data_IF_596482114003
#
_entry.id   IF_596482114003
#
_cell.length_a   1.000
_cell.length_b   1.000
_cell.length_c   1.000
_cell.angle_alpha   90.00
_cell.angle_beta   90.00
_cell.angle_gamma   90.00
#
_symmetry.space_group_name_H-M   'P 1'
#
loop_
_entity.id
_entity.type
_entity.pdbx_description
1 polymer ?
#
# COMPACT_ATOMS: atom_id res chain seq x y z
N UNK A 1 -6.85 10.27 -0.08
CA UNK A 1 -6.33 9.75 -1.42
C UNK A 1 -7.37 8.50 -1.25
N UNK A 2 -8.60 8.20 -1.46
CA UNK A 2 -9.13 6.76 -1.38
C UNK A 2 -9.01 5.51 -1.98
N UNK A 3 -8.75 4.72 -1.20
CA UNK A 3 -8.19 3.03 -2.18
C UNK A 3 -8.56 2.99 -3.33
N UNK A 4 -10.50 2.83 -3.84
CA UNK A 4 -10.68 3.06 -4.74
C UNK A 4 -10.42 3.85 -5.61
N UNK A 5 -10.09 5.03 -5.48
CA UNK A 5 -9.01 5.69 -6.77
C UNK A 5 -8.05 5.69 -6.80
N UNK A 6 -7.26 4.70 -6.12
CA UNK A 6 -5.97 4.30 -6.37
C UNK A 6 -6.45 2.74 -7.15
N UNK A 7 -7.27 2.18 -6.92
CA UNK A 7 -8.01 1.00 -7.45
C UNK A 7 -8.14 1.30 -9.26
N UNK A 8 -9.79 2.14 -9.11
CA UNK A 8 -9.77 2.71 -10.37
C UNK A 8 -8.73 3.18 -11.24
N UNK A 9 -7.77 4.15 -10.62
CA UNK A 9 -6.46 3.93 -11.83
C UNK A 9 -5.76 3.07 -12.25
N UNK A 10 -5.80 2.03 -11.46
CA UNK A 10 -4.72 0.69 -11.82
C UNK A 10 -5.00 -0.17 -13.15
N UNK A 11 -6.56 0.29 -13.10
CA UNK A 11 -7.70 -0.33 -13.74
C UNK A 11 -7.79 0.12 -15.19
N UNK A 12 -7.93 1.10 -15.09
CA UNK A 12 -8.03 1.93 -16.51
C UNK A 12 -6.87 1.78 -17.49
N UNK A 13 -6.91 1.73 -18.58
CA UNK A 13 -6.23 1.01 -19.94
C UNK A 13 -5.44 2.60 -20.40
N UNK A 14 -4.45 2.05 -20.25
CA UNK A 14 -3.47 3.05 -20.66
C UNK A 14 -3.49 2.76 -22.40
N UNK A 15 -2.84 3.91 -22.92
CA UNK A 15 -2.26 3.83 -24.26
C UNK A 15 -1.29 3.24 -24.51
N UNK A 16 -0.81 2.36 -25.51
CA UNK A 16 0.06 1.66 -26.11
C UNK A 16 1.69 1.80 -25.38
N UNK A 17 2.25 0.55 -24.79
CA UNK A 17 4.22 0.83 -25.38
C UNK A 17 4.62 0.99 -23.69
N UNK A 18 3.35 1.08 -22.57
CA UNK A 18 3.94 0.98 -20.99
C UNK A 18 3.80 -0.88 -20.84
N UNK A 19 5.10 -1.53 -20.29
CA UNK A 19 4.55 -3.01 -19.58
C UNK A 19 4.02 -2.73 -18.57
N UNK A 20 3.13 -4.07 -18.87
CA UNK A 20 2.04 -4.49 -18.18
C UNK A 20 2.76 -3.99 -16.25
N UNK A 21 2.25 -2.89 -15.63
CA UNK A 21 2.47 -2.36 -14.89
C UNK A 21 2.31 -3.40 -13.61
N UNK A 22 3.05 -4.42 -12.94
CA UNK A 22 2.16 -5.16 -11.48
C UNK A 22 2.74 -4.60 -10.14
N UNK A 23 1.65 -4.53 -10.16
CA UNK A 23 1.36 -4.04 -8.26
C UNK A 23 0.80 -5.22 -7.93
N UNK A 24 1.76 -4.80 -6.76
CA UNK A 24 1.01 -5.77 -4.73
C UNK A 24 0.61 -4.46 -3.86
N UNK A 25 -0.55 -4.88 -3.94
CA UNK A 25 -1.37 -4.32 -2.69
C UNK A 25 -1.54 -4.87 -1.36
N UNK A 26 -0.86 -4.25 -0.23
CA UNK A 26 -0.97 -4.58 1.41
C UNK A 26 -2.40 -4.12 1.67
N UNK A 27 -3.53 -5.03 1.84
CA UNK A 27 -4.65 -4.19 2.83
C UNK A 27 -4.21 -4.87 4.43
N UNK A 28 -3.61 -3.65 5.28
CA UNK A 28 -3.71 -3.68 6.74
C UNK A 28 -4.54 -3.42 7.44
N UNK A 29 -4.71 -4.63 8.31
CA UNK A 29 -5.57 -4.82 9.26
C UNK A 29 -7.65 -5.17 9.10
N UNK A 30 -8.37 -5.88 9.89
CA UNK A 30 -9.48 -6.47 9.62
C UNK A 30 -10.42 -5.29 9.21
N UNK A 31 -10.48 -3.97 9.64
CA UNK A 31 -11.24 -3.04 9.17
C UNK A 31 -11.29 -2.74 7.50
N UNK A 32 -9.61 -2.11 6.86
CA UNK A 32 -8.93 -2.02 5.41
C UNK A 32 -9.53 -3.79 4.88
N UNK A 33 -9.67 -5.11 5.37
CA UNK A 33 -10.09 -6.14 4.74
C UNK A 33 -11.48 -6.31 4.47
N UNK A 34 -12.15 -6.21 5.78
CA UNK A 34 -13.82 -5.87 6.00
C UNK A 34 -13.77 -4.72 4.63
N UNK A 35 -13.18 -3.72 4.58
CA UNK A 35 -13.37 -2.42 3.40
C UNK A 35 -13.46 -2.92 2.43
N UNK A 36 -11.96 -3.69 1.26
CA UNK A 36 -12.06 -4.18 0.76
C UNK A 36 -13.08 -4.91 0.26
N UNK A 37 -13.13 -6.07 0.79
CA UNK A 37 -14.08 -7.62 1.00
C UNK A 37 -15.39 -7.36 0.43
N UNK A 38 -16.13 -6.39 1.51
CA UNK A 38 -17.62 -5.67 1.88
C UNK A 38 -18.01 -4.91 0.67
N UNK A 39 -16.42 -4.34 0.07
CA UNK A 39 -16.46 -2.88 -1.48
C UNK A 39 -17.74 -3.47 -2.28
N UNK A 40 -18.95 -2.69 -1.96
CA UNK A 40 -19.82 -3.12 -2.64
C UNK A 40 -20.21 -3.55 -4.05
N UNK A 41 -20.48 -4.50 -4.55
CA UNK A 41 -20.29 -5.02 -5.93
C UNK A 41 -20.09 -3.61 -6.93
N UNK A 42 -19.05 -3.31 -7.17
CA UNK A 42 -18.69 -2.54 -8.24
C UNK A 42 -19.35 -1.92 -8.62
N UNK A 43 -20.29 -0.32 -9.00
CA UNK A 43 -20.72 0.07 -10.17
C UNK A 43 -20.48 -0.46 -11.46
N UNK A 44 -21.24 -1.30 -11.78
CA UNK A 44 -21.10 -2.15 -12.99
C UNK A 44 -19.84 -1.89 -14.55
N UNK A 45 -20.26 -0.21 -14.26
CA UNK A 45 -19.90 0.84 -15.25
C UNK A 45 -18.18 0.46 -15.54
N UNK A 46 -17.33 0.46 -14.36
CA UNK A 46 -15.99 0.71 -14.20
C UNK A 46 -15.09 -0.31 -15.03
N UNK A 47 -15.49 -1.55 -15.15
CA UNK A 47 -14.98 -2.91 -15.00
C UNK A 47 -15.47 -3.16 -16.45
N UNK A 48 -15.82 -2.59 -17.23
CA UNK A 48 -16.83 -3.21 -18.67
C UNK A 48 -15.70 -3.23 -19.98
N UNK A 49 -14.18 -3.29 -19.75
CA UNK A 49 -13.09 -3.14 -20.45
C UNK A 49 -12.53 -4.79 -20.48
N UNK A 50 -12.55 -5.94 -20.82
CA UNK A 50 -11.94 -6.76 -21.31
C UNK A 50 -10.35 -6.96 -20.23
N UNK A 51 -9.36 -5.67 -21.04
CA UNK A 51 -8.58 -5.68 -20.35
C UNK A 51 -8.23 -4.81 -19.17
N UNK A 52 -9.23 -4.59 -17.91
CA UNK A 52 -9.90 -4.30 -16.65
C UNK A 52 -9.61 -5.82 -16.10
N UNK A 53 -10.36 -6.67 -16.42
CA UNK A 53 -10.58 -7.81 -15.82
C UNK A 53 -9.26 -8.88 -16.05
N UNK A 54 -8.44 -8.97 -17.39
CA UNK A 54 -7.20 -9.55 -17.15
C UNK A 54 -6.30 -9.02 -16.27
N UNK A 55 -6.37 -7.42 -16.48
CA UNK A 55 -5.65 -6.91 -15.37
C UNK A 55 -5.60 -7.07 -13.83
N UNK A 56 -6.55 -7.11 -13.57
CA UNK A 56 -7.37 -7.31 -12.33
C UNK A 56 -6.72 -8.66 -11.77
N UNK A 57 -6.26 -10.15 -12.90
CA UNK A 57 -6.24 -11.07 -12.73
C UNK A 57 -4.76 -11.24 -12.56
N UNK A 58 -3.93 -10.80 -13.13
CA UNK A 58 -2.41 -11.28 -13.65
C UNK A 58 -1.46 -9.97 -13.25
N UNK A 59 -2.02 -8.57 -12.64
CA UNK A 59 -1.14 -7.77 -12.89
C UNK A 59 -1.23 -7.33 -11.39
N UNK A 60 -2.44 -7.52 -10.97
CA UNK A 60 -2.66 -6.47 -9.56
C UNK A 60 -2.71 -7.89 -8.13
N UNK A 61 -1.96 -7.98 -7.34
CA UNK A 61 -1.92 -9.02 -6.49
C UNK A 61 -2.50 -8.21 -4.91
N UNK A 62 -3.48 -8.93 -4.46
CA UNK A 62 -3.65 -8.06 -2.79
C UNK A 62 -3.33 -9.39 -1.54
N UNK A 63 -2.56 -8.77 -0.75
CA UNK A 63 -1.98 -9.61 0.48
C UNK A 63 -2.72 -8.72 1.92
N UNK A 64 -3.92 -9.68 2.46
CA UNK A 64 -4.27 -9.08 3.64
C UNK A 64 -3.56 -9.60 5.11
N UNK A 65 -3.17 -8.43 5.77
CA UNK A 65 -2.56 -8.23 6.52
C UNK A 65 -2.78 -7.88 8.00
N UNK A 66 -3.06 -8.51 9.21
CA UNK A 66 -3.66 -8.39 10.43
C UNK A 66 -2.52 -7.89 11.38
N UNK A 67 -1.45 -7.89 11.58
CA UNK A 67 -0.57 -7.28 12.33
C UNK A 67 1.39 -6.71 11.34
N UNK A 68 1.54 -5.70 12.05
CA UNK A 68 2.88 -4.78 11.48
C UNK A 68 4.30 -5.23 11.25
N UNK A 69 4.07 -6.20 12.56
CA UNK A 69 5.29 -7.35 12.31
C UNK A 69 4.84 -8.28 11.01
N UNK A 70 4.45 -8.41 10.52
CA UNK A 70 3.75 -8.92 9.31
C UNK A 70 4.35 -8.64 7.94
N UNK A 71 3.91 -6.98 7.94
CA UNK A 71 3.94 -6.32 6.66
C UNK A 71 5.77 -5.39 6.95
N UNK A 72 5.97 -5.53 8.21
CA UNK A 72 7.70 -5.68 8.35
C UNK A 72 8.40 -6.45 7.44
N UNK A 73 8.27 -7.71 8.15
CA UNK A 73 8.82 -9.26 7.40
C UNK A 73 8.65 -9.44 6.06
N UNK A 74 7.02 -9.13 5.81
CA UNK A 74 7.10 -8.93 4.18
C UNK A 74 8.36 -7.95 3.25
N UNK A 75 8.20 -7.34 4.13
CA UNK A 75 9.25 -5.69 3.63
C UNK A 75 10.54 -6.20 3.40
N UNK A 76 11.55 -6.80 4.70
CA UNK A 76 12.52 -7.32 4.64
C UNK A 76 12.86 -8.68 3.64
N UNK A 77 11.40 -8.93 3.48
CA UNK A 77 11.63 -10.17 2.55
C UNK A 77 11.96 -9.82 1.12
N UNK A 78 11.11 -8.73 0.70
CA UNK A 78 11.66 -8.20 -0.36
C UNK A 78 13.36 -7.56 -0.52
N UNK A 79 13.38 -6.87 0.33
CA UNK A 79 14.54 -6.05 1.30
C UNK A 79 15.46 -7.07 0.82
N UNK A 80 15.42 -8.37 1.08
CA UNK A 80 16.66 -9.69 1.04
C UNK A 80 16.80 -10.10 0.01
N UNK A 81 16.08 -10.11 -0.95
CA UNK A 81 16.20 -10.49 -2.35
C UNK A 81 17.59 -9.86 -3.05
N UNK A 82 18.33 -10.57 -3.78
CA UNK A 82 19.65 -10.03 -4.11
C UNK A 82 19.45 -9.38 -5.50
N UNK A 83 18.74 -9.98 -6.14
CA UNK A 83 18.53 -10.53 -7.61
C UNK A 83 17.25 -9.03 -7.90
N UNK A 84 17.63 -7.74 -8.22
CA UNK A 84 16.26 -7.12 -8.87
C UNK A 84 15.09 -7.73 -9.54
N UNK A 85 15.44 -8.50 -10.07
CA UNK A 85 14.85 -8.90 -11.57
C UNK A 85 13.42 -10.29 -10.96
N UNK A 86 13.90 -10.80 -9.55
CA UNK A 86 13.22 -11.67 -8.63
C UNK A 86 12.49 -11.05 -8.13
N UNK A 87 12.34 -9.91 -7.85
CA UNK A 87 11.01 -8.74 -7.52
C UNK A 87 10.22 -8.43 -8.73
N UNK A 88 9.21 -8.92 -9.11
CA UNK A 88 8.22 -8.90 -10.20
C UNK A 88 7.63 -7.95 -10.25
N UNK A 89 7.28 -7.04 -8.97
CA UNK A 89 6.29 -5.75 -8.96
C UNK A 89 7.33 -4.71 -9.26
N UNK A 90 6.48 -3.36 -10.10
CA UNK A 90 6.69 -2.34 -10.49
C UNK A 90 6.22 -1.53 -9.14
N UNK A 91 5.33 -1.55 -8.84
CA UNK A 91 4.60 -0.75 -7.58
C UNK A 91 4.11 -1.68 -6.29
N UNK A 92 3.94 -0.89 -5.28
CA UNK A 92 3.85 -1.67 -4.10
C UNK A 92 2.40 -0.14 -3.82
N UNK A 93 1.50 -0.56 -2.76
CA UNK A 93 0.43 -0.06 -2.41
C UNK A 93 0.08 -0.58 -0.73
N UNK A 94 0.18 0.35 0.06
CA UNK A 94 0.08 -0.07 1.66
C UNK A 94 -1.27 0.77 1.98
N UNK A 95 -2.25 -0.42 2.15
CA UNK A 95 -3.84 0.39 2.38
C UNK A 95 -3.78 0.31 3.92
N UNK A 96 -4.51 1.09 4.56
CA UNK A 96 -5.03 0.72 6.07
C UNK A 96 -3.97 0.98 7.19
N UNK A 97 -2.52 1.67 6.75
CA UNK A 97 -1.38 1.46 7.96
C UNK A 97 -1.76 2.24 9.40
N UNK A 98 -2.71 3.21 9.14
CA UNK A 98 -2.98 4.14 9.71
C UNK A 98 -4.17 3.26 10.98
N UNK A 99 -5.09 2.42 10.57
CA UNK A 99 -5.94 1.83 11.20
C UNK A 99 -5.36 0.62 12.07
N UNK A 100 -4.06 -0.29 11.37
CA UNK A 100 -3.15 -1.01 12.13
C UNK A 100 -2.63 -0.25 13.26
N UNK A 101 -2.36 0.71 13.36
CA UNK A 101 -1.05 1.40 14.26
C UNK A 101 -2.01 2.28 15.37
N UNK A 102 -3.45 2.26 15.06
CA UNK A 102 -4.31 2.79 16.26
C UNK A 102 -4.72 1.63 17.01
N UNK A 103 -4.08 0.13 16.48
CA UNK A 103 -4.34 -0.77 17.64
C UNK A 103 -2.90 -1.14 18.35
N UNK A 104 -2.16 -0.52 17.73
CA UNK A 104 -0.78 -0.37 18.68
C UNK A 104 -1.46 0.45 20.36
N UNK A 105 -2.07 1.64 20.21
CA UNK A 105 -2.59 2.53 21.63
C UNK A 105 -3.62 2.88 20.83
N UNK A 106 -5.01 2.60 21.34
CA UNK A 106 -6.06 3.33 21.34
C UNK A 106 -6.52 4.70 22.88
N UNK A 107 -5.49 4.71 23.24
CA UNK A 107 -5.62 5.50 24.11
C UNK A 107 -5.82 7.39 23.80
N UNK A 108 -5.50 7.45 22.13
CA UNK A 108 -5.68 8.80 21.67
C UNK A 108 -5.25 8.80 20.22
N UNK A 109 -5.66 10.09 19.47
CA UNK A 109 -5.74 9.87 18.19
C UNK A 109 -4.23 10.66 17.50
N UNK A 110 -3.50 11.08 18.94
CA UNK A 110 -2.20 11.67 18.52
C UNK A 110 -1.26 10.16 18.69
N UNK A 111 -0.42 10.53 17.27
CA UNK A 111 0.79 9.92 17.49
C UNK A 111 1.83 9.54 18.84
N UNK A 112 1.64 8.08 19.44
CA UNK A 112 2.63 8.00 20.61
C UNK A 112 4.08 7.44 20.26
N UNK A 113 4.74 7.28 21.38
CA UNK A 113 6.42 6.95 20.63
C UNK A 113 6.77 5.74 19.73
N UNK A 114 5.81 4.59 20.10
CA UNK A 114 6.00 3.84 19.30
C UNK A 114 5.37 3.14 18.10
N UNK A 115 4.65 4.02 18.20
CA UNK A 115 4.09 3.97 16.53
C UNK A 115 4.57 5.11 16.29
N UNK A 116 5.24 5.67 16.19
CA UNK A 116 5.89 6.81 15.35
C UNK A 116 7.91 5.91 15.22
N UNK A 117 7.90 5.16 16.37
CA UNK A 117 9.30 4.16 15.90
C UNK A 117 8.29 3.00 14.98
N UNK A 118 7.22 2.88 15.28
CA UNK A 118 6.96 1.83 14.29
C UNK A 118 6.51 2.35 12.61
N UNK A 119 6.19 3.46 12.82
CA UNK A 119 5.60 4.07 11.55
C UNK A 119 7.43 4.27 10.56
N UNK A 120 8.14 5.02 11.20
CA UNK A 120 9.57 5.06 10.66
C UNK A 120 9.90 3.69 9.99
N UNK A 121 10.18 2.51 11.01
CA UNK A 121 11.13 1.93 10.61
C UNK A 121 10.10 1.17 9.20
N UNK A 122 8.25 1.25 9.17
CA UNK A 122 7.77 0.69 7.89
C UNK A 122 8.08 1.59 6.64
N UNK A 123 8.24 3.07 7.03
CA UNK A 123 9.12 4.13 5.81
C UNK A 123 10.02 3.65 5.40
N UNK A 124 11.13 3.87 6.47
CA UNK A 124 12.37 3.16 5.91
C UNK A 124 12.66 1.88 5.19
N UNK A 125 12.56 1.05 5.23
CA UNK A 125 12.39 -0.57 4.93
C UNK A 125 11.44 -0.52 3.59
N UNK A 126 10.02 0.35 3.30
CA UNK A 126 9.27 0.47 2.32
C UNK A 126 10.52 1.17 0.98
N UNK A 127 10.81 2.78 1.69
CA UNK A 127 11.70 3.34 0.29
C UNK A 127 12.96 2.67 -0.17
N UNK A 128 13.62 2.16 1.15
CA UNK A 128 15.06 1.28 0.73
C UNK A 128 14.86 0.13 -0.03
N UNK A 129 14.00 -0.47 0.04
CA UNK A 129 13.08 -1.82 -1.11
C UNK A 129 12.47 -0.69 -2.47
N UNK A 130 12.11 0.70 -2.44
CA UNK A 130 11.62 1.46 -3.68
C UNK A 130 12.77 1.89 -4.21
N UNK A 131 14.12 1.81 -3.61
CA UNK A 131 15.30 2.04 -4.54
C UNK A 131 16.23 0.74 -4.43
N UNK A 132 16.63 0.14 -3.65
CA UNK A 132 16.60 -1.10 -4.22
C UNK A 132 16.28 -2.03 -5.39
N UNK A 133 15.23 -1.80 -5.43
CA UNK A 133 14.63 -2.69 -6.74
C UNK A 133 14.19 -1.83 -8.15
N UNK A 134 14.17 -0.62 -7.90
CA UNK A 134 13.90 0.47 -8.58
C UNK A 134 12.31 0.27 -8.95
N UNK A 135 11.51 0.01 -7.90
CA UNK A 135 10.13 0.32 -7.81
C UNK A 135 9.34 1.85 -8.24
N UNK A 136 9.05 2.03 -9.33
CA UNK A 136 8.04 3.07 -10.04
C UNK A 136 7.35 4.08 -9.28
N UNK A 137 6.69 2.55 -7.90
CA UNK A 137 6.21 3.53 -6.97
C UNK A 137 5.74 2.91 -5.84
N UNK A 138 6.10 3.51 -4.43
CA UNK A 138 5.38 2.83 -2.86
C UNK A 138 4.41 4.41 -2.42
N UNK A 139 3.01 3.59 -2.52
CA UNK A 139 2.15 4.51 -2.17
C UNK A 139 1.34 4.13 -0.62
N UNK A 140 1.03 4.94 0.58
CA UNK A 140 0.29 4.70 1.19
C UNK A 140 -1.00 5.46 1.25
N UNK A 141 -1.57 4.58 1.67
CA UNK A 141 -3.23 4.92 1.38
C UNK A 141 -3.81 4.57 2.34
N UNK A 142 -4.15 5.97 3.73
CA UNK A 142 -4.74 5.64 4.34
C UNK A 142 -6.58 5.44 4.98
N UNK A 143 -6.80 4.30 5.68
CA UNK A 143 -8.01 4.21 5.54
C UNK A 143 -9.18 5.36 6.49
N UNK A 144 -8.53 6.22 7.06
CA UNK A 144 -9.09 7.32 7.88
C UNK A 144 -7.88 8.27 7.49
N UNK A 145 -9.17 9.26 6.72
CA UNK A 145 -8.28 10.63 5.43
C UNK A 145 -7.87 11.57 6.37
N UNK A 146 -8.84 11.31 7.81
CA UNK A 146 -9.38 12.91 8.39
C UNK A 146 -8.62 12.75 9.96
N UNK A 147 -7.92 11.57 10.00
CA UNK A 147 -7.51 11.59 11.70
C UNK A 147 -6.27 12.15 11.65
N UNK A 148 -5.66 13.12 12.80
CA UNK A 148 -4.63 13.57 13.22
C UNK A 148 -3.19 12.10 13.00
N UNK A 149 -3.53 11.02 13.51
CA UNK A 149 -2.81 10.32 13.25
C UNK A 149 -1.88 10.18 11.06
N UNK A 150 -3.46 9.72 10.60
CA UNK A 150 -3.12 10.11 9.44
C UNK A 150 -2.02 11.21 8.93
N UNK A 151 -2.31 12.50 9.52
CA UNK A 151 -2.12 13.45 8.77
C UNK A 151 -0.38 13.73 8.97
N UNK A 152 -0.46 12.49 10.32
CA UNK A 152 1.39 12.91 10.96
C UNK A 152 1.90 12.16 10.29
N UNK A 153 1.54 11.25 9.72
CA UNK A 153 2.08 9.68 9.24
C UNK A 153 2.54 10.39 7.67
N UNK A 154 1.11 11.24 7.15
CA UNK A 154 1.42 11.66 5.91
C UNK A 154 3.18 12.40 5.99
N UNK A 155 3.10 13.24 7.39
CA UNK A 155 4.46 13.76 6.94
C UNK A 155 5.45 13.00 7.38
N UNK A 156 5.62 12.34 7.89
CA UNK A 156 6.69 11.20 7.63
C UNK A 156 6.46 10.42 6.51
N UNK A 157 5.97 10.46 5.89
CA UNK A 157 6.06 9.53 4.40
C UNK A 157 6.49 10.60 3.31
N UNK A 158 5.92 11.61 3.48
CA UNK A 158 6.84 12.98 3.07
C UNK A 158 8.09 12.94 3.48
N UNK A 159 8.91 13.14 4.40
CA UNK A 159 10.05 13.22 5.06
C UNK A 159 11.00 12.14 4.60
N UNK A 160 10.54 10.48 4.33
CA UNK A 160 10.97 9.16 4.22
C UNK A 160 11.44 9.53 2.72
N UNK A 161 10.20 9.84 2.06
CA UNK A 161 10.68 9.90 0.46
C UNK A 161 11.53 10.86 -0.39
N UNK A 162 11.69 11.93 0.31
CA UNK A 162 13.25 13.00 0.31
C UNK A 162 14.40 12.41 0.53
N UNK A 163 14.30 11.22 1.70
CA UNK A 163 15.82 10.92 2.59
C UNK A 163 15.93 9.79 1.56
N UNK A 164 15.35 9.29 1.58
CA UNK A 164 15.67 7.89 0.69
C UNK A 164 14.50 7.82 -1.15
#
# INVERSE_FOLDING_TARGET
>A
MSIEYVLASLLEPKKSNEDAVQTFIFVLGDKARAHVENGKKTESHLLSSINAVVKSRDAIHVLFLNRLQYLFMYLMKFEAEEDPSAVKYDRFVVYGLDALLKQVDDENDKINEDQLRLSNLIFNAAFRIKRKHSLKAITFVPFDDNSDLTMTLQRLERYWRHVC
#
